data_IF_873831581819
#
_entry.id   IF_873831581819
#
_cell.length_a   1.000
_cell.length_b   1.000
_cell.length_c   1.000
_cell.angle_alpha   90.00
_cell.angle_beta   90.00
_cell.angle_gamma   90.00
#
_symmetry.space_group_name_H-M   'P 1'
#
loop_
_entity.id
_entity.type
_entity.pdbx_description
1 polymer ?
#
# COMPACT_ATOMS: atom_id res chain seq x y z
N UNK A 1 43.24 5.01 -67.50
CA UNK A 1 43.83 5.01 -66.10
C UNK A 1 42.95 6.40 -64.94
N UNK A 2 42.88 5.55 -64.08
CA UNK A 2 41.91 6.16 -63.07
C UNK A 2 42.61 5.05 -62.21
N UNK A 3 43.27 6.12 -60.56
CA UNK A 3 42.92 5.65 -59.55
C UNK A 3 43.11 6.98 -58.70
N UNK A 4 42.45 7.06 -57.97
CA UNK A 4 42.89 7.71 -56.46
C UNK A 4 41.50 6.80 -55.40
N UNK A 5 41.80 6.16 -54.66
CA UNK A 5 41.33 5.17 -53.73
C UNK A 5 40.72 6.07 -52.50
N UNK A 6 39.62 6.56 -52.49
CA UNK A 6 39.37 7.19 -51.27
C UNK A 6 38.89 5.99 -50.15
N UNK A 7 39.86 6.27 -48.77
CA UNK A 7 39.16 4.43 -47.65
C UNK A 7 38.04 5.39 -46.84
N UNK A 8 37.14 5.79 -47.06
CA UNK A 8 36.01 5.59 -45.84
C UNK A 8 35.74 4.41 -45.22
N UNK A 9 35.85 5.39 -44.25
CA UNK A 9 35.90 4.17 -42.81
C UNK A 9 34.32 3.87 -41.97
N UNK A 10 33.97 2.75 -41.86
CA UNK A 10 32.71 2.76 -42.10
C UNK A 10 32.70 2.22 -40.14
N UNK A 11 32.05 3.13 -39.59
CA UNK A 11 32.03 2.97 -38.17
C UNK A 11 31.07 2.16 -37.88
N UNK A 12 30.94 0.93 -37.59
CA UNK A 12 30.14 -0.05 -37.01
C UNK A 12 29.59 0.50 -35.47
N UNK A 13 29.15 1.59 -35.51
CA UNK A 13 28.04 1.49 -34.71
C UNK A 13 26.68 0.44 -33.69
N UNK A 14 27.90 -0.31 -33.01
CA UNK A 14 27.04 -1.45 -31.85
C UNK A 14 25.84 -0.94 -30.81
N UNK A 15 25.10 -0.63 -31.61
CA UNK A 15 23.65 -0.43 -30.15
C UNK A 15 23.65 -1.50 -29.70
N UNK A 16 24.38 -1.33 -28.40
CA UNK A 16 23.95 -2.59 -26.65
C UNK A 16 23.21 -1.51 -26.28
N UNK A 17 21.81 -1.79 -25.40
CA UNK A 17 20.97 -1.44 -24.40
C UNK A 17 21.46 -0.28 -23.82
N UNK A 18 20.09 0.72 -24.26
CA UNK A 18 19.77 1.94 -23.03
C UNK A 18 19.32 1.56 -22.26
N UNK A 19 19.31 0.74 -21.21
CA UNK A 19 19.23 0.82 -20.09
C UNK A 19 19.46 2.00 -19.42
N UNK A 20 18.29 2.48 -19.49
CA UNK A 20 18.11 3.97 -19.08
C UNK A 20 18.15 4.35 -17.22
N UNK A 21 19.42 4.43 -16.84
CA UNK A 21 19.60 4.55 -15.67
C UNK A 21 19.05 5.87 -15.13
N UNK A 22 18.24 6.43 -14.47
CA UNK A 22 17.85 6.98 -13.56
C UNK A 22 18.37 7.32 -12.15
N UNK A 23 19.70 7.43 -12.15
CA UNK A 23 19.93 7.63 -10.90
C UNK A 23 20.32 9.32 -10.64
N UNK A 24 18.99 9.49 -9.89
CA UNK A 24 19.25 11.29 -9.15
C UNK A 24 20.95 10.70 -8.08
N UNK A 25 21.89 11.85 -8.03
CA UNK A 25 22.51 11.56 -7.47
C UNK A 25 22.40 11.51 -6.09
N UNK A 26 21.05 12.13 -4.99
CA UNK A 26 20.53 11.66 -3.92
C UNK A 26 20.16 10.00 -3.85
N UNK A 27 19.39 9.54 -4.41
CA UNK A 27 19.12 8.53 -4.15
C UNK A 27 19.67 7.20 -4.68
N UNK A 28 20.79 7.26 -5.22
CA UNK A 28 21.87 6.21 -5.21
C UNK A 28 22.73 6.05 -3.90
N UNK A 29 22.29 7.27 -3.00
CA UNK A 29 22.66 6.90 -1.78
C UNK A 29 22.04 6.09 -0.73
N UNK A 30 20.76 5.93 -0.96
CA UNK A 30 19.70 5.33 -0.52
C UNK A 30 20.09 3.43 -0.45
N UNK A 31 20.42 3.26 0.62
CA UNK A 31 21.17 2.02 0.66
C UNK A 31 19.74 0.84 0.97
N UNK A 32 19.60 -0.15 0.48
CA UNK A 32 18.94 -1.70 0.84
C UNK A 32 19.02 -1.40 2.56
N UNK A 33 17.50 -1.76 3.21
CA UNK A 33 17.31 -1.99 4.43
C UNK A 33 18.09 -3.13 4.96
N UNK A 34 18.64 -3.30 6.23
CA UNK A 34 18.70 -4.45 6.54
C UNK A 34 17.37 -5.64 6.89
N UNK A 35 17.62 -6.19 6.96
CA UNK A 35 16.47 -7.47 6.66
C UNK A 35 15.71 -7.11 8.07
N UNK A 36 14.32 -7.15 7.68
CA UNK A 36 12.99 -7.48 8.92
C UNK A 36 13.26 -8.71 9.48
N UNK A 37 13.78 -7.97 11.03
CA UNK A 37 13.35 -9.14 12.16
C UNK A 37 13.12 -8.54 13.34
N UNK A 38 12.46 -9.37 14.23
CA UNK A 38 11.89 -9.40 15.43
C UNK A 38 13.17 -8.31 16.53
N UNK A 39 14.08 -9.28 15.84
CA UNK A 39 15.04 -9.38 16.95
C UNK A 39 16.54 -7.85 17.08
N UNK A 40 15.51 -6.91 15.95
CA UNK A 40 16.02 -5.84 16.39
C UNK A 40 15.46 -4.78 17.60
N UNK A 41 16.45 -4.09 17.99
CA UNK A 41 16.14 -3.40 18.83
C UNK A 41 15.02 -2.46 18.58
N UNK A 42 14.02 -1.91 19.57
CA UNK A 42 13.40 -1.11 20.22
C UNK A 42 14.11 0.70 20.04
N UNK A 43 13.65 1.23 19.26
CA UNK A 43 14.02 2.67 19.44
C UNK A 43 13.68 2.96 20.67
N UNK A 44 14.64 3.97 21.34
CA UNK A 44 14.38 4.30 22.76
C UNK A 44 13.46 5.80 22.75
N UNK A 45 12.82 6.30 21.53
CA UNK A 45 12.56 7.65 21.00
C UNK A 45 11.74 7.20 19.14
N UNK A 46 10.76 7.69 19.35
CA UNK A 46 9.78 7.38 18.27
C UNK A 46 10.32 8.47 17.23
N UNK A 47 10.48 8.35 15.90
CA UNK A 47 11.06 9.50 14.91
C UNK A 47 10.08 8.83 13.35
N UNK A 48 9.65 9.95 13.49
CA UNK A 48 9.05 10.18 11.92
C UNK A 48 9.76 10.23 11.24
N UNK A 49 11.21 10.50 11.34
CA UNK A 49 11.93 10.69 9.66
C UNK A 49 12.40 9.69 9.14
N UNK A 50 12.55 8.78 10.38
CA UNK A 50 13.70 7.40 10.16
C UNK A 50 12.11 6.37 9.79
N UNK A 51 11.12 7.19 10.39
CA UNK A 51 9.93 5.60 9.83
C UNK A 51 10.18 5.91 7.81
N UNK A 52 10.12 7.36 7.67
CA UNK A 52 9.47 8.25 6.50
C UNK A 52 10.88 7.42 5.48
N UNK A 53 12.14 7.51 6.20
CA UNK A 53 13.34 6.99 5.35
C UNK A 53 13.60 5.46 5.22
N UNK A 54 12.69 4.43 5.67
CA UNK A 54 12.75 3.26 5.71
C UNK A 54 11.57 2.76 4.64
N UNK A 55 10.91 3.20 4.64
CA UNK A 55 9.62 2.86 3.62
C UNK A 55 10.05 3.90 2.30
N UNK A 56 10.62 4.52 2.49
CA UNK A 56 11.39 5.41 1.05
C UNK A 56 12.99 4.38 0.48
N UNK A 57 13.68 4.00 1.22
CA UNK A 57 14.67 2.88 1.07
C UNK A 57 14.31 1.59 0.72
N UNK A 58 12.75 1.28 1.48
CA UNK A 58 12.54 -0.65 1.24
C UNK A 58 11.98 -0.43 -0.63
N UNK A 59 11.15 0.49 -0.71
CA UNK A 59 10.44 0.55 -2.08
C UNK A 59 11.40 0.89 -3.10
N UNK A 60 12.33 1.88 -2.87
CA UNK A 60 13.34 2.00 -3.77
C UNK A 60 14.33 0.62 -3.82
N UNK A 61 14.69 0.30 -3.35
CA UNK A 61 15.63 -1.37 -3.20
C UNK A 61 14.53 -2.07 -4.08
N UNK A 62 13.18 -2.44 -3.69
CA UNK A 62 12.44 -3.08 -4.13
C UNK A 62 12.58 -3.03 -6.07
N UNK A 63 12.11 -2.18 -6.30
CA UNK A 63 11.77 -1.61 -7.67
C UNK A 63 12.88 -1.81 -8.32
N UNK A 64 14.40 -1.50 -7.96
CA UNK A 64 15.68 -1.51 -8.22
C UNK A 64 15.87 -3.53 -8.59
N UNK A 65 15.74 -4.22 -7.44
CA UNK A 65 15.56 -5.65 -7.15
C UNK A 65 15.11 -6.28 -8.17
N UNK A 66 13.79 -6.02 -7.88
CA UNK A 66 12.17 -6.67 -8.41
C UNK A 66 12.26 -6.89 -10.24
N UNK A 67 11.92 -5.32 -10.29
CA UNK A 67 11.30 -4.49 -11.14
C UNK A 67 10.26 -4.52 -11.53
N UNK A 68 9.15 -4.65 -10.31
CA UNK A 68 7.94 -5.28 -10.43
C UNK A 68 7.08 -4.23 -9.34
N UNK A 69 6.39 -3.47 -9.47
CA UNK A 69 5.07 -3.62 -8.81
C UNK A 69 4.17 -4.16 -7.37
N UNK A 70 4.01 -4.34 -7.17
CA UNK A 70 3.80 -5.68 -5.41
C UNK A 70 2.96 -4.85 -4.44
N UNK A 71 1.64 -4.87 -3.80
CA UNK A 71 0.64 -4.63 -3.13
C UNK A 71 1.42 -4.56 -1.88
N UNK A 72 2.10 -4.76 -1.14
CA UNK A 72 2.75 -5.01 0.38
C UNK A 72 3.72 -4.38 0.06
N UNK A 73 4.99 -3.39 -0.74
CA UNK A 73 5.67 -2.53 -0.49
C UNK A 73 6.03 -1.64 -1.32
N UNK A 74 6.18 -1.51 -2.60
CA UNK A 74 6.11 -0.16 -3.11
C UNK A 74 4.67 0.12 -3.71
N UNK A 75 3.65 -0.64 -3.33
CA UNK A 75 2.47 -0.23 -3.47
C UNK A 75 2.07 0.25 -2.47
N UNK A 76 2.10 -0.35 -1.15
CA UNK A 76 1.48 -0.17 0.04
C UNK A 76 2.44 1.13 -0.11
N UNK A 77 3.66 1.94 -0.20
CA UNK A 77 4.45 2.82 -0.41
C UNK A 77 3.36 4.11 -1.08
N UNK A 78 2.65 4.24 -1.80
CA UNK A 78 2.19 4.78 -2.79
C UNK A 78 0.91 5.32 -2.12
N UNK A 79 0.21 4.29 -1.67
CA UNK A 79 -1.37 4.79 -1.07
C UNK A 79 -1.09 5.50 0.49
N UNK A 80 -0.14 5.87 0.58
CA UNK A 80 0.44 7.05 1.69
C UNK A 80 1.22 7.85 1.76
N UNK A 81 2.38 8.11 0.96
CA UNK A 81 3.58 8.84 1.01
C UNK A 81 3.54 10.00 0.97
N UNK A 82 2.57 10.34 -0.17
CA UNK A 82 1.99 11.70 -0.46
C UNK A 82 1.40 12.31 0.37
N UNK A 83 0.87 11.67 1.54
CA UNK A 83 0.51 12.64 2.60
C UNK A 83 0.97 12.88 3.69
N UNK A 84 2.38 12.21 3.31
CA UNK A 84 3.65 12.57 4.54
C UNK A 84 4.12 13.85 4.31
N UNK A 85 4.89 14.60 5.12
CA UNK A 85 5.57 15.67 5.05
C UNK A 85 6.71 15.39 5.02
N UNK A 86 8.01 15.17 4.01
CA UNK A 86 8.83 14.77 3.94
C UNK A 86 10.00 14.92 2.71
N UNK A 87 10.96 15.16 2.50
CA UNK A 87 11.21 15.18 1.32
C UNK A 87 10.94 14.58 0.24
N UNK A 88 10.76 15.11 -1.21
CA UNK A 88 9.96 14.63 -2.00
C UNK A 88 10.24 13.81 -3.32
N UNK A 89 11.83 13.32 -2.70
CA UNK A 89 12.43 13.34 -3.75
C UNK A 89 12.51 11.47 -4.32
N UNK A 90 12.74 11.13 -3.04
CA UNK A 90 12.55 8.79 -3.14
C UNK A 90 11.07 9.14 -3.81
N UNK A 91 9.98 9.50 -2.99
CA UNK A 91 8.45 9.42 -3.60
C UNK A 91 8.26 9.85 -4.89
N UNK A 92 8.95 10.96 -5.31
CA UNK A 92 9.08 11.16 -6.84
C UNK A 92 9.41 10.34 -8.05
N UNK A 93 10.71 9.42 -7.45
CA UNK A 93 11.04 8.24 -8.06
C UNK A 93 10.35 7.09 -8.18
N UNK A 94 9.72 6.21 -7.02
CA UNK A 94 9.23 5.65 -6.97
C UNK A 94 7.56 5.86 -8.01
N UNK A 95 7.07 6.91 -7.66
CA UNK A 95 5.77 7.44 -8.38
C UNK A 95 6.20 7.48 -10.14
N UNK A 96 7.31 8.16 -10.73
CA UNK A 96 7.54 7.83 -11.90
C UNK A 96 8.00 6.55 -12.54
N UNK A 97 8.28 5.47 -11.51
CA UNK A 97 9.00 3.77 -11.49
C UNK A 97 7.41 3.43 -11.72
N UNK A 98 6.31 3.51 -10.86
CA UNK A 98 5.02 3.21 -11.68
C UNK A 98 4.39 3.73 -13.16
N UNK A 99 4.80 5.41 -12.71
CA UNK A 99 4.21 5.56 -14.45
C UNK A 99 4.97 4.41 -15.94
N UNK A 100 5.35 4.09 -15.44
CA UNK A 100 6.66 3.31 -16.61
C UNK A 100 6.69 2.21 -16.58
N UNK A 101 6.11 2.09 -15.53
CA UNK A 101 5.23 0.12 -15.43
C UNK A 101 4.24 0.08 -16.24
N UNK A 102 3.37 1.26 -15.88
CA UNK A 102 1.67 1.49 -16.80
C UNK A 102 2.12 1.39 -18.25
N UNK A 103 3.29 2.24 -18.88
CA UNK A 103 3.42 2.51 -20.17
C UNK A 103 4.27 1.12 -20.75
N UNK A 104 5.00 -0.18 -19.61
CA UNK A 104 5.42 -1.04 -20.10
C UNK A 104 4.39 -1.97 -20.31
N UNK A 105 3.19 -2.11 -20.37
CA UNK A 105 2.10 -3.36 -19.93
C UNK A 105 1.64 -3.72 -21.35
N UNK A 106 1.90 -3.10 -22.33
CA UNK A 106 1.90 -3.73 -23.80
C UNK A 106 2.68 -4.29 -23.91
N UNK A 107 4.03 -4.94 -23.42
CA UNK A 107 4.96 -5.81 -23.43
C UNK A 107 4.23 -7.03 -22.04
N UNK A 108 4.45 -6.51 -21.06
CA UNK A 108 4.65 -7.34 -19.84
C UNK A 108 3.05 -7.87 -19.58
N UNK A 109 2.20 -7.51 -19.79
CA UNK A 109 0.80 -7.99 -20.05
C UNK A 109 0.45 -8.27 -18.20
N UNK A 110 0.66 -7.79 -17.11
CA UNK A 110 0.47 -8.25 -15.94
C UNK A 110 -1.17 -8.58 -15.74
N UNK A 111 -1.17 -9.59 -14.90
CA UNK A 111 -2.39 -10.03 -14.44
C UNK A 111 -3.54 -9.11 -13.75
N UNK A 112 -4.97 -9.40 -13.61
CA UNK A 112 -5.58 -8.48 -13.14
C UNK A 112 -5.54 -7.55 -11.53
N UNK A 113 -4.86 -8.79 -11.11
CA UNK A 113 -4.65 -8.33 -9.58
C UNK A 113 -3.32 -7.15 -9.74
N UNK A 114 -1.91 -7.70 -10.63
CA UNK A 114 -1.31 -6.17 -10.46
C UNK A 114 -2.05 -5.32 -10.98
N UNK A 115 -2.71 -4.79 -12.19
CA UNK A 115 -3.20 -3.94 -12.37
C UNK A 115 -4.05 -3.08 -11.52
N UNK A 116 -4.98 -3.62 -10.95
CA UNK A 116 -5.93 -3.08 -9.92
C UNK A 116 -5.26 -2.76 -8.69
N UNK A 117 -4.10 -3.11 -8.48
CA UNK A 117 -3.17 -2.85 -7.51
C UNK A 117 -2.27 -1.53 -7.85
N UNK A 118 -1.63 -1.78 -8.91
CA UNK A 118 -1.12 -0.61 -9.38
C UNK A 118 -2.10 0.61 -9.76
N UNK A 119 -2.91 0.54 -10.51
CA UNK A 119 -4.30 1.51 -10.28
C UNK A 119 -4.55 2.53 -9.36
N UNK A 120 -4.91 1.43 -8.56
CA UNK A 120 -5.26 1.79 -6.98
C UNK A 120 -4.23 2.81 -6.44
N UNK A 121 -3.07 2.49 -6.22
CA UNK A 121 -1.93 2.80 -6.07
C UNK A 121 -1.73 4.34 -6.45
N UNK A 122 -1.73 4.62 -7.70
CA UNK A 122 -1.42 6.11 -8.26
C UNK A 122 -2.67 6.55 -8.04
N UNK A 123 -3.83 6.67 -7.65
CA UNK A 123 -5.09 7.11 -7.60
C UNK A 123 -5.08 7.69 -6.08
N UNK A 124 -4.67 7.06 -5.08
CA UNK A 124 -4.89 7.09 -3.93
C UNK A 124 -3.48 7.93 -3.54
N UNK A 125 -2.64 7.94 -4.18
CA UNK A 125 -1.37 8.96 -4.11
C UNK A 125 -2.07 10.45 -5.13
N UNK A 126 -2.48 10.11 -6.05
CA UNK A 126 -3.03 11.75 -6.81
C UNK A 126 -3.72 12.02 -5.81
N UNK A 127 -4.69 11.38 -4.59
CA UNK A 127 -5.85 12.09 -3.95
C UNK A 127 -5.11 13.49 -2.91
N UNK A 128 -3.59 12.91 -2.58
CA UNK A 128 -3.20 13.40 -1.72
C UNK A 128 -2.75 14.93 -2.62
N UNK A 129 -2.77 15.08 -3.49
CA UNK A 129 -2.67 16.57 -4.71
C UNK A 129 -3.52 17.34 -5.11
N UNK A 130 -4.83 16.04 -4.91
CA UNK A 130 -6.01 16.85 -5.35
C UNK A 130 -6.52 16.66 -7.29
N UNK A 131 -5.49 15.78 -7.63
CA UNK A 131 -5.47 16.18 -9.22
C UNK A 131 -5.23 14.33 -9.86
N UNK A 132 -6.34 14.12 -10.72
CA UNK A 132 -6.32 12.75 -11.15
C UNK A 132 -5.09 12.81 -12.58
N UNK A 133 -4.11 11.57 -12.79
CA UNK A 133 -2.67 11.92 -13.72
C UNK A 133 -3.36 11.25 -14.74
N UNK A 134 -2.72 11.46 -16.09
CA UNK A 134 -3.38 10.81 -17.34
C UNK A 134 -3.27 9.46 -16.89
N UNK A 135 -1.80 9.49 -16.73
CA UNK A 135 -0.99 7.37 -16.28
C UNK A 135 -2.37 6.77 -15.24
N UNK A 136 -2.94 7.25 -14.46
CA UNK A 136 -3.95 6.92 -13.32
C UNK A 136 -5.30 6.25 -14.44
N UNK A 137 -5.76 7.35 -15.21
CA UNK A 137 -7.13 7.07 -15.48
C UNK A 137 -6.92 6.11 -16.61
N UNK A 138 -5.28 5.54 -17.21
CA UNK A 138 -5.35 4.66 -18.25
C UNK A 138 -4.76 3.66 -17.74
N UNK A 139 -4.13 3.53 -16.16
CA UNK A 139 -4.45 2.01 -15.52
C UNK A 139 -5.55 1.91 -14.74
N UNK A 140 -6.86 2.55 -14.77
CA UNK A 140 -8.00 2.03 -14.58
C UNK A 140 -8.49 1.53 -15.43
N UNK A 141 -8.69 2.45 -17.16
CA UNK A 141 -8.67 1.87 -18.15
C UNK A 141 -8.72 0.48 -18.32
N UNK A 142 -7.11 -0.24 -18.46
CA UNK A 142 -6.92 -1.53 -18.09
C UNK A 142 -7.87 -2.37 -17.34
N UNK A 143 -7.85 -1.86 -16.09
CA UNK A 143 -8.60 -2.76 -14.62
C UNK A 143 -9.54 -3.04 -15.32
N UNK A 144 -10.61 -1.79 -15.63
CA UNK A 144 -12.04 -2.56 -16.19
C UNK A 144 -12.00 -2.89 -17.27
N UNK A 145 -11.38 -3.27 -18.04
CA UNK A 145 -11.64 -4.33 -19.17
C UNK A 145 -11.37 -5.48 -18.52
N UNK A 146 -10.61 -6.12 -17.19
CA UNK A 146 -10.86 -6.94 -17.05
C UNK A 146 -11.88 -7.11 -15.59
N UNK A 147 -12.07 -6.31 -15.32
CA UNK A 147 -13.59 -6.43 -14.45
C UNK A 147 -14.34 -6.87 -15.15
N UNK A 148 -14.84 -8.20 -13.87
CA UNK A 148 -15.96 -9.38 -14.21
C UNK A 148 -17.33 -8.49 -14.24
N UNK A 149 -18.54 -9.19 -14.93
CA UNK A 149 -19.85 -8.64 -14.80
C UNK A 149 -20.61 -8.63 -13.23
N UNK A 150 -19.83 -9.46 -12.36
CA UNK A 150 -20.11 -9.69 -11.01
C UNK A 150 -19.63 -8.26 -10.18
N UNK A 151 -18.57 -7.65 -11.29
CA UNK A 151 -17.91 -6.58 -9.92
C UNK A 151 -16.55 -7.01 -9.81
N UNK A 152 -16.17 -7.90 -9.69
CA UNK A 152 -15.20 -8.42 -9.15
C UNK A 152 -14.04 -8.66 -10.44
N UNK A 153 -12.81 -9.01 -10.08
CA UNK A 153 -11.54 -9.56 -10.59
C UNK A 153 -11.09 -11.26 -10.10
N UNK A 154 -10.62 -11.74 -11.13
CA UNK A 154 -9.70 -12.89 -10.20
C UNK A 154 -8.00 -12.59 -9.80
N UNK A 155 -8.29 -12.43 -8.23
CA UNK A 155 -7.96 -11.58 -7.30
C UNK A 155 -7.04 -13.23 -6.52
N UNK A 156 -5.54 -12.72 -6.51
CA UNK A 156 -4.43 -13.24 -6.26
C UNK A 156 -4.72 -14.19 -5.01
N UNK A 157 -4.70 -15.52 -4.79
CA UNK A 157 -5.42 -16.64 -3.58
C UNK A 157 -4.27 -17.00 -3.23
N UNK A 158 -3.29 -16.44 -2.98
CA UNK A 158 -1.60 -17.77 -2.09
C UNK A 158 -1.64 -17.74 -1.00
N UNK A 159 -2.40 -17.38 -0.40
CA UNK A 159 -2.22 -17.71 0.70
C UNK A 159 -1.23 -16.34 1.56
N UNK A 160 -0.82 -14.99 0.83
CA UNK A 160 -0.33 -14.11 1.73
C UNK A 160 -1.30 -13.17 2.41
N UNK A 161 -1.92 -13.57 3.54
CA UNK A 161 -2.92 -12.38 3.78
C UNK A 161 -2.03 -11.09 4.38
N UNK A 162 -2.78 -10.17 4.30
CA UNK A 162 -4.03 -9.87 3.98
C UNK A 162 -4.09 -9.50 2.12
N UNK A 163 -2.90 -9.10 1.45
CA UNK A 163 -3.55 -8.64 0.21
C UNK A 163 -3.62 -10.09 -0.67
N UNK A 164 -3.60 -11.39 -0.61
CA UNK A 164 -3.21 -12.22 -1.57
C UNK A 164 -4.09 -13.30 -0.93
N UNK A 165 -5.20 -12.90 -0.30
CA UNK A 165 -6.23 -13.84 0.37
C UNK A 165 -7.48 -13.90 0.07
N UNK A 166 -8.06 -13.06 -0.92
CA UNK A 166 -9.56 -13.33 -1.12
C UNK A 166 -9.57 -12.26 -2.12
N UNK A 167 -10.64 -12.40 -3.10
CA UNK A 167 -11.68 -11.50 -3.63
C UNK A 167 -11.74 -10.27 -3.60
N UNK A 168 -12.12 -10.55 -2.33
CA UNK A 168 -12.99 -8.75 -1.25
C UNK A 168 -11.76 -7.73 -0.71
N UNK A 169 -10.57 -7.84 -0.72
CA UNK A 169 -9.85 -7.74 -0.98
C UNK A 169 -9.38 -6.62 -2.13
N UNK A 170 -9.18 -6.79 -3.17
CA UNK A 170 -9.15 -6.27 -4.82
C UNK A 170 -10.02 -5.50 -4.84
N UNK A 171 -11.27 -6.32 -4.86
CA UNK A 171 -12.85 -5.64 -5.01
C UNK A 171 -12.71 -4.36 -3.96
N UNK A 172 -12.81 -4.08 -3.05
CA UNK A 172 -12.45 -3.25 -1.67
C UNK A 172 -11.18 -1.94 -2.28
N UNK A 173 -9.93 -2.39 -2.43
CA UNK A 173 -9.05 -1.94 -3.02
C UNK A 173 -9.07 -0.93 -4.33
N UNK A 174 -10.09 -1.25 -4.98
CA UNK A 174 -10.42 -0.78 -6.60
C UNK A 174 -11.32 0.47 -5.82
N UNK A 175 -12.22 -0.11 -5.21
CA UNK A 175 -14.01 1.30 -4.61
C UNK A 175 -13.01 2.37 -4.09
N UNK A 176 -12.41 1.62 -2.67
CA UNK A 176 -11.48 2.84 -1.93
C UNK A 176 -10.77 3.93 -3.18
N UNK A 177 -10.22 3.40 -3.65
CA UNK A 177 -9.19 4.03 -4.44
C UNK A 177 -9.54 5.07 -5.64
N UNK A 178 -11.16 4.43 -6.34
CA UNK A 178 -11.85 5.31 -7.18
C UNK A 178 -12.92 6.06 -6.43
N UNK A 179 -13.38 6.00 -4.99
CA UNK A 179 -14.01 6.88 -4.19
C UNK A 179 -13.15 7.99 -3.84
N UNK A 180 -11.70 7.91 -3.54
CA UNK A 180 -10.92 8.98 -3.43
C UNK A 180 -10.33 9.36 -4.23
N UNK A 181 -10.58 8.89 -5.95
CA UNK A 181 -9.71 9.09 -6.77
C UNK A 181 -10.35 11.03 -6.82
N UNK A 182 -9.00 12.33 -7.21
CA UNK A 182 -9.71 13.47 -7.55
C UNK A 182 -10.70 13.88 -8.52
N UNK A 183 -11.22 14.89 -9.00
CA UNK A 183 -11.87 15.36 -9.95
C UNK A 183 -13.41 14.40 -10.48
N UNK A 184 -14.14 14.21 -9.28
CA UNK A 184 -15.47 12.97 -9.24
C UNK A 184 -15.42 11.94 -10.05
N UNK A 185 -13.73 10.97 -10.01
CA UNK A 185 -14.02 10.23 -10.79
C UNK A 185 -15.06 9.38 -10.89
N UNK A 186 -14.87 8.53 -9.56
CA UNK A 186 -16.65 7.68 -9.92
C UNK A 186 -17.50 7.68 -10.53
N UNK A 187 -17.99 9.00 -10.65
CA UNK A 187 -19.37 9.72 -11.66
C UNK A 187 -18.57 9.88 -12.59
N UNK A 188 -17.51 9.99 -13.29
CA UNK A 188 -16.88 10.03 -14.22
C UNK A 188 -17.87 8.48 -15.74
N UNK A 189 -17.56 9.40 -16.90
CA UNK A 189 -18.43 8.18 -17.89
C UNK A 189 -17.06 6.82 -18.36
N UNK A 190 -16.40 7.04 -17.53
CA UNK A 190 -14.84 6.13 -17.52
C UNK A 190 -15.11 5.19 -16.40
N UNK A 191 -15.19 5.50 -15.46
CA UNK A 191 -15.94 4.71 -14.15
C UNK A 191 -16.47 4.35 -13.48
N UNK A 192 -17.83 5.03 -13.69
CA UNK A 192 -19.26 5.20 -13.56
C UNK A 192 -19.47 3.67 -13.29
N UNK A 193 -19.81 2.98 -14.30
CA UNK A 193 -20.09 1.80 -14.48
C UNK A 193 -19.34 0.85 -14.00
N UNK A 194 -18.43 0.88 -14.11
CA UNK A 194 -17.20 -0.26 -12.97
C UNK A 194 -17.89 -0.12 -11.73
N UNK A 195 -17.34 1.46 -10.97
CA UNK A 195 -17.68 1.72 -9.82
C UNK A 195 -18.87 0.82 -9.32
N UNK A 196 -20.03 1.12 -10.31
CA UNK A 196 -21.47 0.24 -9.69
C UNK A 196 -21.34 -1.02 -9.41
N UNK A 197 -20.66 -1.64 -10.48
CA UNK A 197 -20.77 -3.21 -10.07
C UNK A 197 -19.88 -3.31 -9.02
N UNK A 198 -18.94 -2.58 -8.66
CA UNK A 198 -17.84 -2.91 -7.26
C UNK A 198 -19.27 -2.66 -5.91
N UNK A 199 -19.82 -1.55 -5.99
CA UNK A 199 -20.92 -1.68 -4.66
C UNK A 199 -21.51 -2.64 -4.83
N UNK A 200 -22.44 -2.88 -6.33
CA UNK A 200 -23.26 -4.22 -5.65
C UNK A 200 -22.39 -5.32 -5.41
N UNK A 201 -20.96 -5.46 -6.18
CA UNK A 201 -20.45 -7.06 -5.46
C UNK A 201 -20.12 -6.60 -4.04
N UNK A 202 -19.79 -5.42 -3.45
CA UNK A 202 -20.13 -5.37 -2.01
C UNK A 202 -20.76 -5.19 -1.17
N UNK A 203 -21.75 -5.43 -1.37
CA UNK A 203 -23.64 -5.16 -0.85
C UNK A 203 -23.68 -6.96 -0.77
N UNK A 204 -23.46 -7.44 -1.95
CA UNK A 204 -23.90 -8.75 -1.82
C UNK A 204 -22.95 -10.03 -0.97
N UNK A 205 -21.62 -9.46 -1.03
CA UNK A 205 -20.53 -10.32 -0.12
C UNK A 205 -20.34 -9.19 0.52
N UNK A 206 -21.20 -9.06 1.64
CA UNK A 206 -20.70 -8.32 2.90
C UNK A 206 -19.45 -8.73 3.68
N UNK A 207 -18.74 -7.92 4.52
CA UNK A 207 -17.51 -8.78 5.08
C UNK A 207 -17.57 -9.40 6.01
N UNK A 208 -16.78 -10.65 6.19
CA UNK A 208 -17.13 -11.42 7.22
C UNK A 208 -15.52 -11.28 8.22
N UNK A 209 -14.37 -11.30 7.82
CA UNK A 209 -13.25 -11.00 8.76
C UNK A 209 -13.19 -9.25 9.20
N UNK A 210 -12.12 -9.51 10.22
CA UNK A 210 -11.65 -8.18 10.59
C UNK A 210 -10.44 -7.31 9.59
N UNK A 211 -10.08 -7.58 8.77
CA UNK A 211 -9.49 -6.90 7.85
C UNK A 211 -10.61 -6.47 6.79
N UNK A 212 -11.03 -7.10 6.18
CA UNK A 212 -12.24 -6.81 5.36
C UNK A 212 -13.66 -5.48 5.64
N UNK A 213 -13.98 -5.79 7.20
CA UNK A 213 -14.53 -4.79 7.55
C UNK A 213 -13.89 -3.48 7.66
N UNK A 214 -12.50 -3.67 8.20
CA UNK A 214 -11.48 -2.45 8.30
C UNK A 214 -11.19 -1.81 6.89
N UNK A 215 -11.32 -1.89 5.48
CA UNK A 215 -11.50 -2.27 4.38
C UNK A 215 -12.77 -1.08 4.16
N UNK A 216 -13.55 -1.65 4.40
CA UNK A 216 -15.01 -1.27 4.18
C UNK A 216 -15.27 0.33 4.84
N UNK A 217 -14.91 0.37 6.47
CA UNK A 217 -14.50 1.32 6.79
C UNK A 217 -13.66 2.58 6.63
N UNK A 218 -12.35 2.46 5.62
CA UNK A 218 -12.13 3.17 5.09
C UNK A 218 -12.29 3.74 3.70
N UNK A 219 -13.40 2.58 3.16
CA UNK A 219 -14.37 3.08 1.84
C UNK A 219 -15.38 4.26 2.27
N UNK A 220 -16.18 4.02 3.76
CA UNK A 220 -16.99 4.66 3.84
C UNK A 220 -16.67 6.37 4.36
N UNK A 221 -15.78 6.33 4.66
CA UNK A 221 -14.60 8.08 4.28
C UNK A 221 -14.72 8.67 2.96
N UNK A 222 -14.64 7.90 2.00
CA UNK A 222 -14.53 8.18 0.85
C UNK A 222 -15.94 8.40 -0.02
N UNK A 223 -16.38 7.29 0.60
CA UNK A 223 -18.00 7.45 -0.24
C UNK A 223 -18.83 6.92 0.92
N UNK A 224 -19.92 7.79 1.81
CA UNK A 224 -20.23 7.81 3.21
C UNK A 224 -21.72 7.01 2.94
N UNK A 225 -21.98 6.83 1.50
CA UNK A 225 -23.27 5.85 0.92
C UNK A 225 -23.18 4.70 1.32
N UNK A 226 -21.69 3.98 1.24
CA UNK A 226 -21.26 2.72 0.99
C UNK A 226 -21.98 1.88 2.34
N UNK A 227 -21.92 2.61 3.20
CA UNK A 227 -21.68 1.76 4.84
C UNK A 227 -22.47 2.08 5.50
N UNK A 228 -23.78 2.07 6.34
CA UNK A 228 -24.73 2.07 6.90
C UNK A 228 -24.40 2.67 8.40
N UNK A 229 -24.66 3.58 8.92
CA UNK A 229 -24.35 4.11 10.10
C UNK A 229 -24.27 3.16 11.19
N UNK A 230 -25.73 1.97 11.05
CA UNK A 230 -25.69 0.40 12.21
C UNK A 230 -24.47 -0.50 11.55
N UNK A 231 -24.05 -0.55 10.43
CA UNK A 231 -23.17 -1.44 9.95
C UNK A 231 -21.32 -0.99 10.40
N UNK A 232 -21.57 0.54 10.28
CA UNK A 232 -20.07 0.87 10.79
C UNK A 232 -19.96 0.98 12.00
N UNK A 233 -21.19 1.32 12.89
CA UNK A 233 -20.78 1.18 14.19
C UNK A 233 -20.53 -0.41 14.59
N UNK A 234 -21.09 -1.53 14.26
CA UNK A 234 -20.81 -2.36 14.34
C UNK A 234 -19.32 -2.91 13.98
N UNK A 235 -19.13 -2.66 12.78
CA UNK A 235 -17.86 -3.13 12.09
C UNK A 235 -16.65 -1.81 13.37
N UNK A 236 -17.25 -0.58 13.72
CA UNK A 236 -15.77 -0.14 14.65
C UNK A 236 -15.80 -0.77 16.22
N UNK A 237 -16.80 -1.75 16.68
CA UNK A 237 -17.29 -2.60 17.78
C UNK A 237 -16.21 -3.69 17.81
N UNK A 238 -16.36 -4.43 16.52
CA UNK A 238 -15.64 -5.65 16.25
C UNK A 238 -14.29 -5.38 16.21
N UNK A 239 -13.61 -4.26 15.51
CA UNK A 239 -12.49 -4.18 15.47
C UNK A 239 -11.91 -3.81 16.84
N UNK A 240 -12.43 -2.59 17.68
CA UNK A 240 -12.10 -2.65 19.12
C UNK A 240 -11.80 -3.77 19.87
N UNK A 241 -13.14 -4.94 19.98
CA UNK A 241 -13.00 -5.52 20.34
C UNK A 241 -11.57 -7.02 20.27
N UNK A 242 -10.95 -6.39 19.20
CA UNK A 242 -9.65 -7.45 18.53
C UNK A 242 -8.26 -6.92 19.54
N UNK A 243 -8.41 -5.10 20.32
CA UNK A 243 -7.33 -4.68 21.12
C UNK A 243 -6.64 -5.81 22.02
N UNK A 244 -5.40 -5.46 21.96
CA UNK A 244 -4.55 -6.51 22.80
C UNK A 244 -4.28 -5.86 24.26
N UNK A 245 -4.10 -6.28 25.64
CA UNK A 245 -3.49 -5.68 26.67
C UNK A 245 -2.89 -4.67 26.34
N UNK A 246 -1.85 -4.81 25.50
CA UNK A 246 -0.77 -3.79 25.22
C UNK A 246 -1.37 -2.29 24.93
N UNK A 247 -2.45 -2.44 24.32
CA UNK A 247 -2.90 -1.21 23.62
C UNK A 247 -2.54 -1.37 22.29
N UNK A 248 -1.97 -2.55 21.68
CA UNK A 248 -2.07 -2.68 19.88
C UNK A 248 -2.97 -3.86 19.23
N UNK A 249 -2.63 -3.97 18.55
CA UNK A 249 -3.62 -5.17 17.84
C UNK A 249 -2.54 -6.58 16.56
N UNK A 250 -2.59 -7.17 16.65
CA UNK A 250 -1.73 -8.02 15.88
C UNK A 250 -3.03 -8.18 14.55
N UNK A 251 -2.02 -8.61 13.26
CA UNK A 251 -2.49 -8.90 11.73
C UNK A 251 -3.22 -10.28 11.73
N UNK A 252 -3.00 -11.22 12.69
CA UNK A 252 -3.05 -12.32 12.62
C UNK A 252 -4.38 -12.72 13.11
N UNK A 253 -4.97 -11.63 13.90
CA UNK A 253 -6.50 -11.39 14.49
C UNK A 253 -7.49 -10.90 13.56
N UNK A 254 -6.38 -10.45 12.28
CA UNK A 254 -7.75 -9.51 11.67
C UNK A 254 -8.11 -10.53 10.30
N UNK A 255 -7.98 -11.89 10.04
CA UNK A 255 -8.09 -12.50 9.49
C UNK A 255 -8.30 -14.18 9.83
N UNK A 256 -8.76 -15.07 8.88
CA UNK A 256 -8.04 -16.57 9.73
C UNK A 256 -7.26 -17.15 8.47
N UNK A 257 -5.94 -16.56 8.29
CA UNK A 257 -5.01 -16.88 7.23
C UNK A 257 -3.90 -18.32 8.00
N UNK A 258 -4.14 -19.32 7.21
CA UNK A 258 -2.75 -20.41 7.42
C UNK A 258 -1.51 -20.47 7.08
N UNK A 259 -1.13 -20.74 7.89
CA UNK A 259 0.10 -20.65 7.45
C UNK A 259 0.88 -22.09 6.46
N UNK A 260 1.46 -21.58 5.87
CA UNK A 260 2.29 -22.81 4.78
C UNK A 260 3.05 -23.30 5.20
N UNK A 261 3.86 -23.23 6.15
CA UNK A 261 4.56 -24.13 6.80
C UNK A 261 4.10 -25.01 8.04
N UNK A 262 2.45 -25.21 8.05
CA UNK A 262 1.44 -25.65 9.12
C UNK A 262 1.93 -25.23 10.65
N UNK A 263 2.36 -24.07 10.99
CA UNK A 263 2.88 -23.69 11.92
C UNK A 263 1.91 -22.58 12.38
N UNK A 264 1.62 -22.42 14.10
CA UNK A 264 0.35 -21.42 14.20
C UNK A 264 0.33 -20.09 14.22
N UNK A 265 -0.35 -19.37 13.64
CA UNK A 265 -0.08 -17.96 14.20
C UNK A 265 -0.05 -17.54 15.39
N UNK A 266 0.88 -16.35 15.07
CA UNK A 266 0.85 -15.69 16.81
C UNK A 266 -0.09 -14.83 16.67
N UNK A 267 -1.19 -15.11 17.48
CA UNK A 267 -2.85 -14.05 17.69
C UNK A 267 -2.90 -13.51 18.94
N UNK A 268 -1.74 -13.61 19.83
CA UNK A 268 -1.17 -12.53 21.18
C UNK A 268 -0.53 -11.44 21.38
N UNK A 269 0.12 -11.65 20.48
CA UNK A 269 1.39 -10.45 19.92
C UNK A 269 0.71 -8.96 19.35
N UNK A 270 0.81 -8.27 19.64
CA UNK A 270 0.87 -6.50 18.60
C UNK A 270 1.45 -6.54 17.83
N UNK A 271 1.84 -6.60 16.51
CA UNK A 271 2.63 -5.98 15.30
C UNK A 271 2.14 -4.51 14.53
N UNK A 272 3.06 -4.30 13.76
CA UNK A 272 3.04 -2.58 13.30
C UNK A 272 1.68 -2.97 11.99
N UNK A 273 1.74 -3.64 11.56
CA UNK A 273 0.41 -3.83 10.32
C UNK A 273 -0.79 -3.44 11.45
N UNK A 274 -0.71 -5.05 11.99
CA UNK A 274 -2.07 -4.77 12.73
C UNK A 274 -2.53 -3.36 13.56
N UNK A 275 -1.73 -2.66 14.20
CA UNK A 275 -2.14 -1.65 15.05
C UNK A 275 -2.04 -0.69 14.47
N UNK A 276 -1.48 -0.33 13.27
CA UNK A 276 -1.36 0.70 12.79
C UNK A 276 -2.96 0.80 11.18
N UNK A 277 -2.85 -0.40 10.64
CA UNK A 277 -4.21 -0.65 9.55
C UNK A 277 -5.29 -0.62 10.66
N UNK A 278 -5.90 -1.28 11.83
CA UNK A 278 -6.78 -0.57 12.69
C UNK A 278 -6.62 0.51 13.44
N UNK A 279 -6.02 1.05 13.70
CA UNK A 279 -6.02 2.77 14.07
C UNK A 279 -6.23 3.53 12.81
N UNK A 280 -5.58 3.48 11.65
CA UNK A 280 -5.80 3.99 10.38
C UNK A 280 -7.65 4.02 10.29
N UNK A 281 -7.92 2.70 10.04
CA UNK A 281 -9.41 2.52 9.77
C UNK A 281 -10.30 3.04 10.51
N UNK A 282 -10.25 2.92 11.99
CA UNK A 282 -11.14 3.45 13.09
C UNK A 282 -11.39 5.09 12.85
N UNK A 283 -10.15 5.65 12.45
CA UNK A 283 -9.74 7.38 12.40
C UNK A 283 -10.79 7.34 10.91
N UNK A 284 -10.65 6.83 10.04
CA UNK A 284 -11.52 6.67 8.83
C UNK A 284 -13.07 6.85 8.71
N UNK A 285 -13.27 5.47 9.74
CA UNK A 285 -15.02 5.55 10.18
C UNK A 285 -14.57 6.74 10.99
N UNK A 286 -13.97 7.56 11.33
CA UNK A 286 -14.54 9.13 11.94
C UNK A 286 -14.72 9.02 13.46
N UNK A 287 -14.14 7.72 14.08
CA UNK A 287 -13.84 7.89 15.69
C UNK A 287 -12.89 9.13 15.81
N UNK A 288 -13.33 9.32 17.20
CA UNK A 288 -12.36 10.49 17.14
C UNK A 288 -10.67 10.56 17.49
N UNK A 289 -9.74 11.25 17.40
CA UNK A 289 -8.20 10.49 17.92
C UNK A 289 -8.02 10.42 19.30
N UNK A 290 -8.91 11.05 20.14
CA UNK A 290 -8.80 11.25 21.59
C UNK A 290 -9.91 9.53 22.04
N UNK A 291 -10.24 9.14 20.78
CA UNK A 291 -11.16 7.52 21.26
C UNK A 291 -10.29 6.79 22.58
N UNK A 292 -10.52 5.90 23.60
CA UNK A 292 -9.47 5.70 24.50
C UNK A 292 -8.45 4.63 24.13
N UNK A 293 -9.34 3.51 23.02
CA UNK A 293 -8.57 2.66 22.67
C UNK A 293 -7.72 3.34 21.43
N UNK A 294 -8.06 4.26 20.16
CA UNK A 294 -6.82 5.31 19.16
C UNK A 294 -5.88 5.33 20.27
N UNK A 295 -5.89 6.15 21.23
CA UNK A 295 -5.04 6.73 22.32
C UNK A 295 -4.30 5.41 22.37
N UNK A 296 -4.55 4.51 23.45
CA UNK A 296 -3.72 3.16 23.44
C UNK A 296 -2.71 2.56 22.20
N UNK A 297 -3.09 2.70 21.12
CA UNK A 297 -3.16 2.09 19.68
C UNK A 297 -2.02 3.22 19.06
N UNK A 298 -1.90 4.47 19.46
CA UNK A 298 -1.21 5.63 18.76
C UNK A 298 0.21 5.61 19.95
N UNK A 299 0.05 5.08 21.25
CA UNK A 299 0.98 4.72 22.30
C UNK A 299 1.79 3.64 22.04
N UNK A 300 1.17 2.50 21.62
CA UNK A 300 1.55 1.36 21.18
C UNK A 300 2.74 1.68 20.37
N UNK A 301 2.11 2.30 18.98
CA UNK A 301 3.38 2.82 17.83
C UNK A 301 4.27 3.47 18.32
N UNK A 302 4.14 4.71 19.15
CA UNK A 302 5.35 5.34 19.31
C UNK A 302 6.28 4.60 20.36
N UNK A 303 6.12 3.30 21.55
CA UNK A 303 6.67 2.53 22.03
C UNK A 303 7.26 1.30 21.47
N UNK A 304 6.98 0.93 20.43
CA UNK A 304 7.36 -0.12 19.57
C UNK A 304 8.28 -0.03 18.52
N UNK A 305 8.43 1.19 17.90
CA UNK A 305 9.09 1.58 16.68
C UNK A 305 10.86 0.91 17.14
N UNK A 306 11.19 0.04 15.58
CA UNK A 306 12.86 -0.27 15.90
C UNK A 306 13.73 0.79 15.68
N UNK A 307 15.01 0.49 16.04
CA UNK A 307 16.14 1.74 15.36
C UNK A 307 15.89 1.77 14.03
N UNK A 308 15.84 1.10 13.23
CA UNK A 308 15.63 1.55 12.00
C UNK A 308 14.65 2.43 11.16
N UNK A 309 13.53 2.56 12.35
CA UNK A 309 12.13 3.34 11.84
C UNK A 309 10.94 2.33 11.96
N UNK A 310 11.14 1.02 11.39
CA UNK A 310 10.18 0.50 11.00
C UNK A 310 9.28 0.01 11.92
N UNK A 311 8.36 -0.82 11.81
CA UNK A 311 7.42 -1.49 12.95
C UNK A 311 7.56 -2.62 12.15
N UNK A 312 8.34 -3.91 13.09
CA UNK A 312 8.18 -5.20 12.95
C UNK A 312 7.16 -5.71 12.26
N UNK A 313 6.58 -7.03 11.15
CA UNK A 313 5.28 -7.28 11.24
C UNK A 313 5.71 -9.09 10.95
N UNK A 314 5.24 -10.16 11.38
CA UNK A 314 5.91 -10.89 11.26
C UNK A 314 4.64 -11.67 10.09
N UNK A 315 5.15 -12.17 8.84
CA UNK A 315 4.54 -12.59 7.85
C UNK A 315 3.69 -13.69 8.26
N UNK A 316 2.24 -13.32 8.02
CA UNK A 316 1.10 -14.61 7.91
C UNK A 316 0.65 -16.07 7.06
N UNK A 317 2.37 -16.04 6.53
CA UNK A 317 2.29 -17.29 5.34
C UNK A 317 3.01 -17.92 5.96
N UNK A 318 4.71 -17.55 5.84
CA UNK A 318 5.84 -18.18 6.68
C UNK A 318 6.71 -17.21 7.22
N UNK A 319 8.06 -17.57 7.60
CA UNK A 319 9.01 -16.77 8.65
C UNK A 319 10.22 -16.56 7.77
N UNK A 320 10.29 -16.79 6.40
CA UNK A 320 11.52 -17.21 5.15
C UNK A 320 11.42 -15.28 4.93
N UNK A 321 10.17 -14.58 4.79
CA UNK A 321 10.54 -13.10 4.32
C UNK A 321 9.32 -12.55 5.32
N UNK A 322 9.49 -11.00 5.85
CA UNK A 322 8.71 -10.51 6.47
C UNK A 322 8.34 -9.32 5.44
N UNK A 323 8.24 -8.82 4.17
CA UNK A 323 7.77 -7.78 3.57
C UNK A 323 6.33 -6.99 3.48
N UNK A 324 5.64 -7.81 4.53
CA UNK A 324 4.27 -7.05 5.10
C UNK A 324 4.45 -6.19 6.36
N UNK A 325 6.27 -5.75 6.92
CA UNK A 325 6.55 -4.95 7.56
C UNK A 325 6.80 -3.60 6.91
N UNK A 326 7.34 -3.72 5.33
CA UNK A 326 6.74 -2.74 4.63
C UNK A 326 5.47 -1.81 4.79
N UNK A 327 4.46 -2.45 4.30
CA UNK A 327 2.98 -2.15 4.98
C UNK A 327 2.57 -1.54 5.80
N UNK A 328 3.19 -2.42 6.90
CA UNK A 328 2.82 -2.38 8.08
C UNK A 328 3.39 -0.68 8.82
N UNK A 329 4.99 -0.45 8.15
CA UNK A 329 5.23 0.65 8.92
C UNK A 329 4.56 2.10 8.23
N UNK A 330 3.76 1.64 6.59
CA UNK A 330 3.17 2.55 6.32
C UNK A 330 1.59 2.90 6.87
N UNK A 331 1.04 1.81 7.32
CA UNK A 331 0.17 2.08 7.81
C UNK A 331 0.56 2.72 9.18
N UNK A 332 1.16 2.58 9.95
CA UNK A 332 1.77 3.22 11.39
C UNK A 332 2.02 4.86 11.07
N UNK A 333 3.08 5.32 10.03
CA UNK A 333 3.10 6.34 9.35
C UNK A 333 1.83 6.71 9.45
N UNK A 334 0.56 6.21 8.41
CA UNK A 334 -1.07 7.02 8.20
C UNK A 334 -1.87 7.38 9.71
N UNK A 335 -2.14 6.26 10.33
CA UNK A 335 -2.41 6.03 11.62
C UNK A 335 -2.10 7.42 12.22
N UNK A 336 -0.58 7.54 12.61
CA UNK A 336 -0.52 8.87 13.16
C UNK A 336 -0.22 10.25 12.93
N UNK A 337 -0.52 10.04 11.41
CA UNK A 337 -1.27 11.38 10.29
C UNK A 337 -2.36 11.64 10.71
N UNK A 338 -3.51 10.59 10.71
CA UNK A 338 -4.90 10.71 11.20
C UNK A 338 -4.89 11.06 12.44
N UNK A 339 -3.89 11.37 12.97
CA UNK A 339 -4.11 11.33 14.35
C UNK A 339 -3.37 12.29 15.04
N UNK A 340 -2.34 13.09 14.06
CA UNK A 340 -1.64 14.62 14.35
C UNK A 340 -0.63 14.10 15.26
N UNK A 341 -0.16 13.01 15.33
CA UNK A 341 0.64 12.36 16.10
C UNK A 341 2.10 12.00 15.43
N UNK A 342 2.59 12.47 14.75
CA UNK A 342 3.54 12.54 13.67
C UNK A 342 4.86 13.67 14.35
N UNK A 343 4.64 14.70 14.69
CA UNK A 343 5.42 15.64 15.92
C UNK A 343 6.16 14.57 16.97
N UNK A 344 7.23 14.97 16.41
CA UNK A 344 8.30 14.32 17.41
C UNK A 344 8.25 15.54 18.90
N UNK A 345 8.41 14.75 19.96
CA UNK A 345 8.81 15.60 21.24
C UNK A 345 9.66 16.28 21.00
N UNK A 346 9.15 17.89 21.14
CA UNK A 346 10.21 18.53 21.25
C UNK A 346 11.19 18.55 22.92
N UNK A 347 13.13 17.77 22.29
CA UNK A 347 13.45 17.90 23.71
C UNK A 347 13.96 19.44 24.55
#
# INVERSE_FOLDING_TARGET
MRFLRIIGFTISLLLFGSGVSFAQPSLSKLTKPAPNTPEEPLSKRFSAAKAVDFIDRASLDWQRSRECVTCHTNGAYLLGRAKLKANTAPHAAVRRFFEQYVTGWAEKKPGPHGVVATAAALALDDSATGKLSTVTCNAFAAAWKTQRDDGSWDWLKCGWGPYESDDHYGVTLAAIAVASAPENYSASKDAASGYAKLLSWLKKNQPTLAHQKGMMLWLSQADPNTVSVKKKSQWQKDLLKLQQADGGWAIATLGDWKRADGTKQVRNRSDGYGTGFVVFALRKSGLPPEHPAIRKGVQWLKANQRESGRWFTRSTYNDKHHFITHAGTTFALLALNECNELVEAKK
#
